data_IF_164188860554
#
_entry.id   IF_164188860554
#
_cell.length_a   1.000
_cell.length_b   1.000
_cell.length_c   1.000
_cell.angle_alpha   90.00
_cell.angle_beta   90.00
_cell.angle_gamma   90.00
#
_symmetry.space_group_name_H-M   'P 1'
#
loop_
_entity.id
_entity.type
_entity.pdbx_description
1 polymer ?
#
# COMPACT_ATOMS: atom_id res chain seq x y z
N UNK A 1 13.75 -48.44 -10.59
CA UNK A 1 13.59 -47.48 -11.74
C UNK A 1 12.33 -46.80 -11.61
N UNK A 2 11.13 -47.65 -12.15
CA UNK A 2 10.07 -46.69 -12.40
C UNK A 2 9.20 -45.77 -11.85
N UNK A 3 9.80 -45.97 -10.20
CA UNK A 3 9.13 -45.39 -9.11
C UNK A 3 10.36 -43.75 -8.49
N UNK A 4 10.75 -43.81 -9.28
CA UNK A 4 11.85 -42.65 -9.25
C UNK A 4 11.83 -41.31 -10.18
N UNK A 5 11.46 -41.85 -11.74
CA UNK A 5 10.96 -41.31 -12.87
C UNK A 5 9.70 -40.38 -12.44
N UNK A 6 9.01 -41.49 -11.85
CA UNK A 6 7.52 -40.72 -11.36
C UNK A 6 7.05 -40.02 -10.02
N UNK A 7 8.81 -39.89 -9.23
CA UNK A 7 8.61 -38.64 -8.17
C UNK A 7 9.14 -37.56 -9.08
N UNK A 8 10.18 -37.90 -9.74
CA UNK A 8 10.90 -36.92 -10.45
C UNK A 8 9.86 -35.76 -11.53
N UNK A 9 9.10 -36.75 -12.04
CA UNK A 9 8.04 -35.59 -13.20
C UNK A 9 6.91 -35.56 -11.80
N UNK A 10 6.42 -35.59 -10.61
CA UNK A 10 5.73 -34.81 -9.29
C UNK A 10 7.02 -33.87 -9.31
N UNK A 11 7.80 -33.67 -8.62
CA UNK A 11 8.58 -32.86 -8.30
C UNK A 11 8.78 -31.66 -9.16
N UNK A 12 8.82 -32.08 -10.58
CA UNK A 12 9.14 -31.38 -11.23
C UNK A 12 7.54 -30.13 -11.85
N UNK A 13 6.29 -31.23 -12.07
CA UNK A 13 5.00 -30.59 -11.97
C UNK A 13 5.58 -29.67 -10.41
N UNK A 14 5.70 -29.53 -9.58
CA UNK A 14 5.18 -28.75 -7.97
C UNK A 14 6.40 -27.65 -8.38
N UNK A 15 7.64 -27.88 -9.09
CA UNK A 15 8.43 -26.68 -9.17
C UNK A 15 7.95 -25.66 -10.32
N UNK A 16 7.40 -26.23 -11.50
CA UNK A 16 6.74 -25.70 -12.48
C UNK A 16 5.27 -24.65 -11.91
N UNK A 17 4.60 -25.52 -11.34
CA UNK A 17 3.39 -24.56 -10.79
C UNK A 17 3.48 -23.47 -9.95
N UNK A 18 4.86 -23.95 -9.07
CA UNK A 18 5.34 -22.69 -8.12
C UNK A 18 6.02 -21.17 -8.83
N UNK A 19 6.80 -21.58 -9.61
CA UNK A 19 7.20 -20.40 -10.71
C UNK A 19 5.71 -19.93 -11.42
N UNK A 20 5.16 -20.89 -11.70
CA UNK A 20 3.68 -19.85 -12.19
C UNK A 20 2.59 -19.17 -11.29
N UNK A 21 2.57 -19.86 -10.12
CA UNK A 21 2.39 -19.17 -8.72
C UNK A 21 2.64 -17.82 -8.68
N UNK A 22 3.95 -18.09 -8.40
CA UNK A 22 4.77 -16.82 -8.15
C UNK A 22 4.83 -15.63 -9.23
N UNK A 23 4.68 -16.34 -10.24
CA UNK A 23 4.91 -14.97 -11.41
C UNK A 23 3.30 -14.15 -11.41
N UNK A 24 2.42 -15.02 -11.15
CA UNK A 24 1.01 -14.04 -10.38
C UNK A 24 1.04 -13.22 -9.59
N UNK A 25 1.40 -13.47 -8.70
CA UNK A 25 1.89 -12.66 -7.09
C UNK A 25 2.65 -11.38 -7.48
N UNK A 26 3.71 -11.94 -8.34
CA UNK A 26 4.45 -10.62 -8.42
C UNK A 26 3.62 -9.61 -9.46
N UNK A 27 2.94 -10.48 -10.62
CA UNK A 27 2.21 -9.24 -11.43
C UNK A 27 1.04 -8.57 -10.14
N UNK A 28 0.68 -9.51 -9.40
CA UNK A 28 -0.48 -8.62 -8.20
C UNK A 28 0.05 -7.79 -7.84
N UNK A 29 1.06 -8.04 -7.39
CA UNK A 29 2.12 -6.79 -6.57
C UNK A 29 2.74 -5.30 -7.24
N UNK A 30 2.67 -5.88 -8.32
CA UNK A 30 2.79 -4.71 -9.46
C UNK A 30 1.86 -4.13 -9.90
N UNK A 31 0.58 -3.98 -9.54
CA UNK A 31 -0.66 -3.79 -10.27
C UNK A 31 -0.92 -2.95 -8.98
N UNK A 32 -0.74 -3.66 -7.55
CA UNK A 32 -0.80 -2.76 -6.30
C UNK A 32 -0.47 -1.88 -5.99
N UNK A 33 1.07 -1.89 -6.38
CA UNK A 33 1.80 -1.03 -6.62
C UNK A 33 1.64 0.83 -7.39
N UNK A 34 0.97 0.26 -8.78
CA UNK A 34 0.64 1.32 -9.85
C UNK A 34 -0.60 1.53 -9.03
N UNK A 35 -1.30 1.25 -8.59
CA UNK A 35 -2.74 2.05 -8.13
C UNK A 35 -2.50 2.55 -6.97
N UNK A 36 -2.19 2.41 -5.92
CA UNK A 36 -1.28 3.04 -4.45
C UNK A 36 -0.27 3.86 -5.02
N UNK A 37 0.64 4.22 -5.84
CA UNK A 37 0.98 5.53 -6.41
C UNK A 37 0.46 5.98 -6.71
N UNK A 38 -1.00 6.41 -7.06
CA UNK A 38 -1.51 7.83 -7.98
C UNK A 38 -2.03 8.10 -6.42
N UNK A 39 -2.62 7.23 -5.46
CA UNK A 39 -3.53 7.61 -4.49
C UNK A 39 -2.51 7.64 -3.23
N UNK A 40 -1.38 7.43 -2.86
CA UNK A 40 -0.26 7.82 -1.90
C UNK A 40 -0.30 8.99 -1.50
N UNK A 41 0.03 9.91 -2.15
CA UNK A 41 0.08 11.68 -1.36
C UNK A 41 -1.21 11.68 -0.77
N UNK A 42 -2.51 11.37 -1.43
CA UNK A 42 -3.67 11.84 -1.14
C UNK A 42 -4.19 10.84 0.42
N UNK A 43 -3.22 9.84 0.00
CA UNK A 43 -3.97 8.92 1.49
C UNK A 43 -2.99 9.36 2.92
N UNK A 44 -1.71 9.64 2.38
CA UNK A 44 -0.15 9.55 3.54
C UNK A 44 0.50 11.15 3.57
N UNK A 45 0.17 11.96 2.63
CA UNK A 45 0.71 13.23 2.61
C UNK A 45 2.18 12.75 2.03
N UNK A 46 3.15 13.35 3.25
CA UNK A 46 4.23 13.25 3.10
C UNK A 46 4.82 12.10 4.10
N UNK A 47 5.28 10.71 3.74
CA UNK A 47 5.20 9.88 4.40
C UNK A 47 6.04 9.82 5.84
N UNK A 48 6.56 8.96 6.39
CA UNK A 48 7.18 8.72 7.77
C UNK A 48 8.50 9.45 7.71
N UNK A 49 8.53 10.46 8.51
CA UNK A 49 9.69 11.98 9.04
C UNK A 49 10.11 12.18 7.44
N UNK A 50 9.25 12.24 6.03
CA UNK A 50 9.24 12.80 4.71
C UNK A 50 10.13 11.42 3.82
N UNK A 51 10.16 10.34 4.52
CA UNK A 51 10.60 9.58 3.71
C UNK A 51 9.47 8.69 2.89
N UNK A 52 8.57 9.27 2.69
CA UNK A 52 7.41 8.79 1.63
C UNK A 52 7.28 6.68 1.56
N UNK A 53 7.25 7.11 2.76
CA UNK A 53 7.11 5.00 3.11
C UNK A 53 6.20 4.81 4.22
N UNK A 54 5.37 3.93 4.31
CA UNK A 54 4.80 3.65 5.41
C UNK A 54 4.59 2.16 5.73
N UNK A 55 4.59 1.69 6.64
CA UNK A 55 4.28 0.23 7.27
C UNK A 55 3.28 -0.50 6.70
N UNK A 56 3.08 -1.99 6.72
CA UNK A 56 2.43 -2.39 5.37
C UNK A 56 1.62 -3.41 7.15
N UNK A 57 0.14 -3.02 7.35
CA UNK A 57 -0.32 -3.46 8.63
C UNK A 57 -1.31 -4.74 8.15
N UNK A 58 -0.97 -5.16 9.60
CA UNK A 58 -2.04 -6.49 9.57
C UNK A 58 -3.25 -6.56 11.03
N UNK A 59 -4.17 -6.57 11.03
CA UNK A 59 -5.44 -6.99 11.61
C UNK A 59 -4.88 -7.75 13.23
N UNK A 60 -4.54 -7.63 14.15
CA UNK A 60 -4.66 -7.99 15.33
C UNK A 60 -5.99 -8.21 16.26
N UNK A 61 -6.45 -9.36 16.68
CA UNK A 61 -7.21 -9.37 17.44
C UNK A 61 -7.28 -8.85 18.65
N UNK A 62 -6.40 -8.21 19.10
CA UNK A 62 -6.17 -7.75 20.45
C UNK A 62 -5.47 -6.57 21.19
N UNK A 63 -4.95 -5.99 19.91
CA UNK A 63 -4.36 -4.32 19.68
C UNK A 63 -5.31 -3.77 18.58
N UNK A 64 -5.78 -4.49 17.86
CA UNK A 64 -6.49 -4.16 16.35
C UNK A 64 -5.72 -3.45 15.47
N UNK A 65 -4.30 -3.34 15.40
CA UNK A 65 -3.57 -3.27 14.31
C UNK A 65 -1.94 -3.96 15.11
N UNK A 66 -1.35 -4.70 13.84
CA UNK A 66 -0.03 -4.82 14.21
C UNK A 66 0.73 -4.27 12.80
N UNK A 67 2.21 -3.66 13.24
CA UNK A 67 3.02 -2.97 12.25
C UNK A 67 3.38 -4.27 12.08
N UNK A 68 4.15 -4.41 10.61
CA UNK A 68 4.67 -5.49 10.32
C UNK A 68 6.57 -4.92 9.53
N UNK A 69 7.10 -5.82 9.45
CA UNK A 69 8.72 -5.41 9.09
C UNK A 69 8.78 -5.52 7.38
N UNK A 70 7.05 -5.19 7.32
CA UNK A 70 6.93 -5.11 5.29
C UNK A 70 6.45 -3.55 5.34
N UNK A 71 7.12 -3.15 4.26
CA UNK A 71 6.32 -1.51 4.06
C UNK A 71 6.26 -0.81 2.83
N UNK A 72 5.86 0.05 2.10
CA UNK A 72 5.36 0.13 1.01
C UNK A 72 6.21 1.86 0.76
N UNK A 73 6.94 1.57 -0.09
CA UNK A 73 7.60 3.05 -0.66
C UNK A 73 6.94 3.50 -1.82
N UNK A 74 6.20 4.84 -1.76
CA UNK A 74 5.75 5.37 -3.22
C UNK A 74 6.42 6.91 -3.53
N UNK A 75 7.48 6.99 -3.23
CA UNK A 75 8.56 7.84 -3.79
C UNK A 75 10.16 7.34 -3.57
N UNK A 76 10.71 7.90 -4.42
CA UNK A 76 12.49 7.37 -4.34
C UNK A 76 12.92 7.83 -3.21
N UNK A 77 13.82 6.94 -2.91
CA UNK A 77 14.54 7.32 -1.49
C UNK A 77 16.32 7.22 -1.76
N UNK A 78 17.18 8.16 -1.56
CA UNK A 78 18.51 8.23 -1.68
C UNK A 78 19.13 8.56 -0.87
N UNK A 79 20.15 7.57 -0.04
CA UNK A 79 20.84 7.65 0.42
C UNK A 79 22.61 7.58 0.52
N UNK A 80 23.47 7.32 0.97
CA UNK A 80 24.83 8.15 0.78
C UNK A 80 25.39 6.81 -0.55
N UNK A 81 24.88 5.58 -0.38
CA UNK A 81 25.27 4.50 -1.40
C UNK A 81 24.29 4.01 -1.66
N UNK A 82 23.24 3.79 -1.42
CA UNK A 82 21.79 2.89 -1.51
C UNK A 82 20.71 3.89 -2.32
N UNK A 83 19.39 3.45 -2.82
CA UNK A 83 18.30 3.76 -3.47
C UNK A 83 17.41 3.19 -3.25
N UNK A 84 16.08 3.54 -3.07
CA UNK A 84 14.86 2.60 -3.17
C UNK A 84 14.16 3.34 -4.15
N UNK A 85 13.86 2.53 -5.08
CA UNK A 85 12.52 2.66 -5.55
C UNK A 85 10.75 3.27 -5.33
N UNK A 86 10.09 3.01 -5.98
CA UNK A 86 8.52 2.59 -5.36
C UNK A 86 8.36 1.65 -5.94
N UNK A 87 7.93 0.69 -4.28
CA UNK A 87 7.40 -0.71 -4.48
C UNK A 87 7.20 -1.56 -2.66
N UNK A 88 7.25 -2.67 -2.67
CA UNK A 88 6.95 -3.36 -1.46
C UNK A 88 8.55 -3.91 -0.93
N UNK A 89 8.91 -3.73 0.00
CA UNK A 89 10.11 -3.84 0.84
C UNK A 89 9.99 -4.69 2.48
N UNK A 90 10.67 -5.55 2.37
CA UNK A 90 11.11 -6.15 3.91
C UNK A 90 12.20 -5.43 4.59
N UNK A 91 12.30 -5.39 5.21
CA UNK A 91 12.97 -4.48 6.57
C UNK A 91 13.45 -5.40 7.32
N UNK A 92 14.66 -6.25 6.74
CA UNK A 92 15.52 -7.97 7.20
C UNK A 92 16.65 -7.51 7.69
N UNK A 93 16.76 -5.58 7.81
CA UNK A 93 18.22 -5.73 8.41
C UNK A 93 17.97 -4.35 8.80
N UNK A 94 16.98 -3.77 9.24
CA UNK A 94 16.75 -2.04 9.98
C UNK A 94 16.52 -1.99 10.96
N UNK A 95 17.19 -2.15 12.11
CA UNK A 95 16.85 -2.20 13.61
C UNK A 95 16.98 -0.58 14.33
N UNK A 96 15.85 0.12 13.56
CA UNK A 96 16.16 1.99 13.73
C UNK A 96 14.39 2.23 13.44
N UNK A 97 13.57 1.48 13.92
CA UNK A 97 12.58 1.63 13.12
C UNK A 97 11.77 2.58 12.31
N UNK A 98 12.58 2.60 11.66
CA UNK A 98 12.24 3.31 9.56
C UNK A 98 11.93 2.48 8.81
N UNK A 99 11.28 2.89 7.80
CA UNK A 99 10.78 1.82 6.61
C UNK A 99 11.50 1.91 5.61
N UNK A 100 13.02 1.90 5.42
CA UNK A 100 13.93 2.58 4.73
C UNK A 100 14.95 1.16 4.47
N UNK A 101 15.66 0.93 3.88
CA UNK A 101 16.84 0.00 3.36
C UNK A 101 16.45 -1.48 3.63
N UNK A 102 15.42 -1.70 2.75
CA UNK A 102 15.11 -3.03 3.12
C UNK A 102 14.85 -3.62 2.00
N UNK A 103 15.08 -4.96 1.85
CA UNK A 103 15.05 -5.94 0.41
C UNK A 103 13.65 -5.48 -0.40
N UNK A 104 13.50 -5.75 -1.80
CA UNK A 104 12.35 -5.47 -2.19
C UNK A 104 11.64 -7.01 -2.35
N UNK A 105 10.29 -7.33 -1.98
CA UNK A 105 9.03 -8.31 -1.63
C UNK A 105 10.11 -9.59 -2.87
N UNK A 106 9.85 -8.82 -4.12
CA UNK A 106 9.99 -9.71 -5.08
C UNK A 106 11.58 -10.40 -5.81
N UNK A 107 12.11 -10.03 -4.49
CA UNK A 107 13.53 -10.78 -3.92
C UNK A 107 13.92 -12.22 -3.44
N UNK A 108 12.30 -12.66 -2.93
CA UNK A 108 12.33 -13.73 -1.54
C UNK A 108 11.49 -14.89 -2.80
N UNK A 109 12.36 -15.42 -1.90
CA UNK A 109 11.12 -17.20 -2.73
C UNK A 109 10.90 -17.73 -1.31
N UNK A 110 10.10 -18.91 -1.50
CA UNK A 110 9.82 -19.80 -0.46
C UNK A 110 8.32 -19.18 0.39
N UNK A 111 8.89 -19.80 1.57
CA UNK A 111 7.77 -19.46 2.51
C UNK A 111 7.81 -17.69 2.86
N UNK A 112 8.81 -17.26 2.77
CA UNK A 112 8.85 -15.84 3.28
C UNK A 112 8.09 -14.84 2.29
N UNK A 113 8.68 -15.29 1.16
CA UNK A 113 7.75 -14.32 -0.29
C UNK A 113 6.03 -14.86 0.25
N UNK A 114 5.37 -15.83 0.44
CA UNK A 114 3.98 -16.26 0.34
C UNK A 114 3.96 -15.83 1.61
N UNK A 115 4.55 -15.16 2.66
CA UNK A 115 4.18 -14.76 4.10
C UNK A 115 4.18 -13.19 3.59
N UNK A 116 5.27 -12.41 3.00
CA UNK A 116 4.99 -10.86 2.27
C UNK A 116 4.03 -10.77 1.61
N UNK A 117 3.43 -11.54 0.37
CA UNK A 117 2.39 -11.52 -0.11
C UNK A 117 0.83 -11.62 0.70
N UNK A 118 0.69 -12.44 1.86
CA UNK A 118 -0.57 -12.66 2.21
C UNK A 118 -0.18 -11.13 3.03
N UNK A 119 0.14 -11.06 3.73
CA UNK A 119 0.46 -9.56 4.25
C UNK A 119 -0.17 -8.44 3.66
N UNK A 120 0.73 -7.85 2.73
CA UNK A 120 -0.36 -7.04 1.38
C UNK A 120 -1.24 -7.47 1.64
N UNK A 121 -2.07 -8.75 0.95
CA UNK A 121 -3.46 -9.01 0.63
C UNK A 121 -4.32 -8.29 2.20
N UNK A 122 -3.53 -8.92 3.03
CA UNK A 122 -4.64 -8.77 4.53
C UNK A 122 -4.64 -7.20 4.96
N UNK A 123 -3.35 -6.24 4.27
CA UNK A 123 -3.43 -4.57 4.48
C UNK A 123 -4.35 -3.61 3.47
N UNK A 124 -4.53 -4.71 2.40
CA UNK A 124 -5.20 -3.96 0.83
C UNK A 124 -7.03 -2.95 1.53
N UNK A 125 -7.54 -4.14 2.52
CA UNK A 125 -8.94 -3.94 2.57
C UNK A 125 -8.92 -2.78 4.04
N UNK A 126 -7.19 -2.67 4.88
CA UNK A 126 -7.31 -1.58 5.68
C UNK A 126 -7.30 -0.44 5.00
N UNK A 127 -6.37 -0.38 4.02
CA UNK A 127 -6.30 0.99 3.15
C UNK A 127 -7.49 1.23 2.71
N UNK A 128 -8.03 0.16 2.03
CA UNK A 128 -9.60 0.66 1.72
C UNK A 128 -10.75 1.56 2.90
N UNK A 129 -10.32 0.85 3.79
CA UNK A 129 -11.46 0.91 4.57
C UNK A 129 -10.89 2.69 5.18
N UNK A 130 -9.70 3.33 5.15
CA UNK A 130 -8.97 4.38 5.28
C UNK A 130 -9.47 5.76 4.32
N UNK A 131 -9.31 4.75 2.55
CA UNK A 131 -9.86 5.81 1.86
C UNK A 131 -11.57 6.01 1.90
N UNK A 132 -12.06 4.99 2.23
CA UNK A 132 -13.41 5.23 2.34
C UNK A 132 -14.25 6.33 2.89
N UNK A 133 -13.39 6.10 4.62
CA UNK A 133 -13.15 7.26 5.29
C UNK A 133 -13.25 8.74 5.36
N UNK A 134 -11.47 8.85 4.35
CA UNK A 134 -11.43 10.04 3.97
C UNK A 134 -12.63 10.89 2.77
N UNK A 135 -12.90 9.63 2.05
CA UNK A 135 -13.71 10.22 1.06
C UNK A 135 -15.46 10.84 1.57
N UNK A 136 -15.45 10.64 2.53
CA UNK A 136 -17.12 10.47 3.19
C UNK A 136 -16.33 11.96 3.99
N UNK A 137 -15.16 11.81 4.75
CA UNK A 137 -14.87 13.43 5.10
C UNK A 137 -14.98 14.88 4.28
N UNK A 138 -14.31 14.19 3.02
CA UNK A 138 -14.29 15.17 1.87
C UNK A 138 -15.60 15.76 1.57
N UNK A 139 -16.54 14.91 1.05
CA UNK A 139 -17.39 14.98 0.91
C UNK A 139 -18.87 15.90 1.94
N UNK A 140 -18.73 15.60 3.22
CA UNK A 140 -18.99 16.20 4.11
C UNK A 140 -18.76 17.86 4.19
N UNK A 141 -17.21 18.28 3.82
CA UNK A 141 -16.48 19.57 4.08
C UNK A 141 -17.22 20.42 2.30
N UNK A 142 -17.43 18.96 1.29
CA UNK A 142 -17.83 20.02 -0.20
C UNK A 142 -19.66 20.70 0.24
N UNK A 143 -19.95 19.69 0.90
CA UNK A 143 -21.77 19.97 1.24
C UNK A 143 -21.55 20.86 2.12
N UNK A 144 -20.38 21.34 3.29
CA UNK A 144 -20.71 22.67 4.13
C UNK A 144 -20.27 23.99 3.01
N UNK A 145 -19.62 24.14 2.58
CA UNK A 145 -18.89 24.73 1.63
C UNK A 145 -19.97 25.54 0.87
N UNK A 146 -20.69 24.53 0.22
CA UNK A 146 -22.01 24.53 -0.78
C UNK A 146 -22.83 24.50 -0.71
N UNK A 147 -23.27 24.74 0.59
CA UNK A 147 -24.17 25.41 1.62
C UNK A 147 -24.23 26.97 2.40
N UNK A 148 -22.88 27.20 2.67
CA UNK A 148 -22.52 28.71 3.21
C UNK A 148 -22.12 29.44 1.60
N UNK A 149 -21.93 28.48 0.06
CA UNK A 149 -22.17 29.61 -0.98
C UNK A 149 -23.41 29.82 -1.47
N UNK A 150 -24.59 28.81 -0.86
CA UNK A 150 -26.06 29.69 -1.12
C UNK A 150 -26.77 30.82 -0.34
N UNK A 151 -25.63 30.38 0.91
CA UNK A 151 -26.20 31.66 1.74
C UNK A 151 -26.11 33.35 2.13
N UNK A 152 -25.46 33.64 0.79
CA UNK A 152 -25.30 35.05 0.23
C UNK A 152 -26.74 35.54 -0.40
N UNK A 153 -27.51 36.13 0.31
CA UNK A 153 -28.76 36.84 -0.33
C UNK A 153 -28.79 38.04 -0.30
N UNK A 154 -28.49 38.69 -1.63
CA UNK A 154 -28.05 40.01 -2.07
C UNK A 154 -28.57 40.89 -1.54
N UNK A 155 -27.10 42.04 -1.39
CA UNK A 155 -27.17 43.34 -1.54
C UNK A 155 -27.59 43.74 -2.86
N UNK A 156 -29.03 44.27 -3.10
CA UNK A 156 -29.39 45.30 -3.90
C UNK A 156 -31.07 45.51 -3.25
N UNK A 157 -30.28 46.57 -2.23
CA UNK A 157 -31.78 47.52 -2.35
C UNK A 157 -31.66 48.64 -3.20
N UNK A 158 -32.64 48.86 -3.67
CA UNK A 158 -33.10 49.56 -4.79
C UNK A 158 -33.27 50.78 -4.33
N UNK A 159 -32.42 51.98 -4.44
CA UNK A 159 -32.44 53.96 -4.00
C UNK A 159 -33.94 53.98 -4.37
N UNK A 160 -34.50 54.39 -3.29
CA UNK A 160 -35.95 55.18 -3.05
C UNK A 160 -35.60 56.39 -3.54
N UNK A 161 -35.31 57.24 -5.00
CA UNK A 161 -35.05 58.30 -5.04
C UNK A 161 -36.79 59.00 -5.11
N UNK A 162 -37.37 59.90 -3.46
CA UNK A 162 -38.18 61.40 -4.18
C UNK A 162 -37.67 63.15 -4.42
#
# INVERSE_FOLDING_TARGET
MKNLQKLEEAVQRMLDGEKKRRAVAIDFISKVKEILLEVAPDIWGKGYDDMNAVYVQRRDADTGKLNTSIYFRYDWHYGHDCSESEGFYFADQCGFGMPVWGNPVSGYSGSDFWYMVQVILEWLPIVLEQMEKRSAGREQLLALINTEAAGQPGQQEPTAAE
#
